data_IF_972411675341
#
_entry.id   IF_972411675341
#
_cell.length_a   1.000
_cell.length_b   1.000
_cell.length_c   1.000
_cell.angle_alpha   90.00
_cell.angle_beta   90.00
_cell.angle_gamma   90.00
#
_symmetry.space_group_name_H-M   'P 1'
#
loop_
_entity.id
_entity.type
_entity.pdbx_description
1 polymer ?
#
# COMPACT_ATOMS: atom_id res chain seq x y z
N UNK A 1 26.36 19.48 -35.39
CA UNK A 1 26.05 18.35 -35.72
C UNK A 1 24.68 18.12 -35.04
N UNK A 2 23.88 17.11 -35.31
CA UNK A 2 22.65 16.44 -34.96
C UNK A 2 21.76 17.64 -34.60
N UNK A 3 21.41 18.33 -35.80
CA UNK A 3 20.24 19.58 -34.90
C UNK A 3 18.75 19.15 -35.23
N UNK A 4 18.68 17.70 -35.47
CA UNK A 4 17.18 16.77 -35.97
C UNK A 4 16.82 16.63 -34.22
N UNK A 5 17.80 16.41 -33.68
CA UNK A 5 17.47 15.97 -31.62
C UNK A 5 17.39 17.44 -30.89
N UNK A 6 17.64 18.54 -31.38
CA UNK A 6 16.99 19.72 -30.56
C UNK A 6 15.78 20.44 -30.74
N UNK A 7 14.84 19.39 -31.51
CA UNK A 7 13.41 19.70 -31.73
C UNK A 7 12.57 19.81 -30.43
N UNK A 8 13.21 19.76 -29.31
CA UNK A 8 12.24 19.73 -28.04
C UNK A 8 11.38 18.28 -27.83
N UNK A 9 11.25 17.06 -28.78
CA UNK A 9 10.41 16.09 -28.44
C UNK A 9 11.56 15.10 -28.02
N UNK A 10 10.63 14.49 -26.87
CA UNK A 10 10.86 13.44 -25.87
C UNK A 10 11.49 11.88 -26.82
N UNK A 11 12.61 11.88 -26.43
CA UNK A 11 13.02 10.42 -26.76
C UNK A 11 13.15 9.11 -25.92
N UNK A 12 12.60 8.02 -26.23
CA UNK A 12 12.95 7.28 -25.07
C UNK A 12 14.14 6.61 -24.98
N UNK A 13 14.64 6.19 -24.05
CA UNK A 13 15.93 5.80 -23.28
C UNK A 13 16.08 4.49 -23.43
N UNK A 14 17.04 3.56 -23.71
CA UNK A 14 17.31 2.31 -23.75
C UNK A 14 18.52 2.32 -23.05
N UNK A 15 18.87 0.73 -22.91
CA UNK A 15 20.43 0.30 -22.28
C UNK A 15 21.16 0.99 -21.41
N UNK A 16 20.34 1.95 -20.82
CA UNK A 16 21.12 2.89 -19.72
C UNK A 16 22.44 2.22 -18.96
N UNK A 17 23.23 2.90 -18.64
CA UNK A 17 24.37 2.62 -17.97
C UNK A 17 25.15 4.12 -17.21
N UNK A 18 25.56 3.51 -16.00
CA UNK A 18 26.33 5.08 -15.27
C UNK A 18 26.75 6.38 -16.15
N UNK A 19 27.03 5.53 -17.52
CA UNK A 19 28.11 6.73 -18.39
C UNK A 19 27.45 6.75 -19.82
N UNK A 20 26.50 6.04 -20.16
CA UNK A 20 25.79 5.94 -21.17
C UNK A 20 24.90 4.93 -21.47
N UNK A 21 24.07 5.63 -22.52
CA UNK A 21 22.49 5.26 -22.99
C UNK A 21 22.67 5.06 -24.54
N UNK A 22 21.45 4.55 -24.52
CA UNK A 22 21.09 4.74 -26.34
C UNK A 22 19.82 5.32 -26.64
N UNK A 23 19.20 5.98 -27.54
CA UNK A 23 18.02 6.46 -28.18
C UNK A 23 17.53 5.32 -28.76
N UNK A 24 15.59 5.03 -28.57
CA UNK A 24 15.14 3.96 -29.26
C UNK A 24 15.19 4.51 -30.72
N UNK A 25 15.14 5.68 -30.77
CA UNK A 25 15.09 6.14 -32.40
C UNK A 25 16.32 6.18 -33.07
N UNK A 26 16.11 6.09 -34.59
CA UNK A 26 17.34 5.63 -35.03
C UNK A 26 17.77 6.88 -35.92
N UNK A 27 19.72 7.35 -35.85
CA UNK A 27 19.51 8.59 -35.70
C UNK A 27 20.48 8.19 -36.74
N UNK A 28 20.33 7.60 -37.95
CA UNK A 28 21.54 6.85 -39.09
C UNK A 28 21.32 8.29 -40.41
N UNK A 29 19.95 8.76 -40.40
CA UNK A 29 19.68 9.85 -41.39
C UNK A 29 19.79 11.06 -40.94
N UNK A 30 20.56 11.19 -39.41
CA UNK A 30 20.72 13.16 -38.78
C UNK A 30 21.78 13.31 -39.09
N UNK A 31 22.06 14.73 -39.47
CA UNK A 31 23.53 15.07 -39.84
C UNK A 31 24.77 14.78 -38.21
N UNK A 32 26.07 14.06 -38.90
CA UNK A 32 27.47 13.64 -38.15
C UNK A 32 26.89 14.69 -36.66
N UNK A 33 27.47 13.83 -35.25
CA UNK A 33 27.77 14.64 -34.50
C UNK A 33 29.20 15.37 -34.34
N UNK A 34 29.30 16.68 -33.42
CA UNK A 34 30.58 17.06 -33.71
C UNK A 34 31.00 17.44 -32.34
N UNK A 35 30.04 18.20 -31.24
CA UNK A 35 30.27 17.99 -30.01
C UNK A 35 29.35 18.76 -29.39
N UNK A 36 29.21 18.37 -27.90
CA UNK A 36 28.25 19.05 -27.08
C UNK A 36 27.21 18.46 -27.39
N UNK A 37 26.17 18.74 -26.36
CA UNK A 37 24.77 18.30 -26.13
C UNK A 37 24.08 18.04 -24.48
N UNK A 38 23.49 18.72 -24.44
CA UNK A 38 22.23 18.53 -22.71
C UNK A 38 21.00 17.69 -23.22
N UNK A 39 20.96 16.77 -22.04
CA UNK A 39 19.85 15.89 -22.31
C UNK A 39 19.01 16.65 -21.08
N UNK A 40 18.05 16.64 -21.53
CA UNK A 40 17.21 16.64 -19.86
C UNK A 40 15.80 15.91 -20.20
N UNK A 41 15.74 15.04 -19.16
CA UNK A 41 14.56 14.02 -18.70
C UNK A 41 13.31 14.63 -18.90
N UNK A 42 12.60 14.21 -19.62
CA UNK A 42 10.70 14.56 -19.89
C UNK A 42 10.45 13.72 -18.65
N UNK A 43 9.93 14.02 -17.94
CA UNK A 43 8.70 12.94 -17.00
C UNK A 43 7.23 12.99 -17.79
N UNK A 44 7.20 11.86 -18.04
CA UNK A 44 5.77 11.14 -19.01
C UNK A 44 4.82 11.57 -17.88
N UNK A 45 3.22 12.08 -18.03
CA UNK A 45 2.47 11.76 -17.85
C UNK A 45 2.14 10.02 -17.21
N UNK A 46 1.89 9.71 -16.32
CA UNK A 46 1.25 8.25 -16.43
C UNK A 46 -0.70 7.82 -15.83
N UNK A 47 -0.89 7.43 -16.58
CA UNK A 47 -2.49 7.31 -16.47
C UNK A 47 -2.71 5.79 -15.29
N UNK A 48 -3.20 5.96 -14.67
CA UNK A 48 -3.37 5.00 -13.26
C UNK A 48 -5.45 5.08 -13.36
N UNK A 49 -5.41 4.07 -13.31
CA UNK A 49 -7.19 3.81 -13.16
C UNK A 49 -7.27 2.55 -12.05
N UNK A 50 -7.98 3.31 -10.71
CA UNK A 50 -8.35 2.45 -9.80
C UNK A 50 -9.63 2.01 -9.73
N UNK A 51 -9.51 1.14 -8.96
CA UNK A 51 -11.04 0.07 -8.70
C UNK A 51 -11.93 0.96 -8.34
N UNK A 52 -12.79 0.84 -8.04
CA UNK A 52 -14.10 0.97 -7.35
C UNK A 52 -13.67 -0.22 -5.93
N UNK A 53 -14.44 0.49 -4.65
CA UNK A 53 -13.90 -0.09 -4.06
C UNK A 53 -14.59 -2.15 -3.25
N UNK A 54 -15.76 -1.85 -4.28
CA UNK A 54 -16.35 -3.01 -4.33
C UNK A 54 -15.62 -4.09 -4.91
N UNK A 55 -14.80 -3.86 -5.55
CA UNK A 55 -14.01 -4.34 -6.79
C UNK A 55 -12.51 -5.22 -6.13
N UNK A 56 -11.73 -3.60 -5.39
CA UNK A 56 -10.98 -4.06 -4.95
C UNK A 56 -10.75 -4.76 -3.45
N UNK A 57 -11.79 -4.66 -2.45
CA UNK A 57 -11.83 -5.65 -1.68
C UNK A 57 -11.90 -6.87 -1.95
N UNK A 58 -12.33 -7.23 -3.06
CA UNK A 58 -12.30 -8.93 -3.81
C UNK A 58 -10.91 -9.05 -4.27
N UNK A 59 -10.52 -8.15 -5.15
CA UNK A 59 -9.14 -8.33 -5.60
C UNK A 59 -8.38 -7.08 -5.52
N UNK A 60 -7.91 -6.85 -4.46
CA UNK A 60 -7.20 -5.93 -4.23
C UNK A 60 -5.65 -5.41 -4.73
N UNK A 61 -5.35 -6.52 -5.45
CA UNK A 61 -4.28 -6.63 -6.24
C UNK A 61 -2.86 -6.44 -5.56
N UNK A 62 -1.67 -5.48 -5.49
CA UNK A 62 -0.49 -5.15 -5.11
C UNK A 62 -0.87 -4.52 -4.05
N UNK A 63 -0.50 -4.80 -2.96
CA UNK A 63 -0.28 -4.41 -1.35
C UNK A 63 0.79 -3.03 -1.33
N UNK A 64 0.48 -2.16 -0.97
CA UNK A 64 1.89 -1.38 -0.91
C UNK A 64 2.30 -1.61 0.85
N UNK A 65 3.53 -2.34 0.82
CA UNK A 65 4.26 -3.16 1.58
C UNK A 65 5.21 -1.52 2.70
N UNK A 66 4.42 -1.67 3.85
CA UNK A 66 5.43 -0.57 4.81
C UNK A 66 6.26 -1.15 5.08
N UNK A 67 6.25 -2.33 5.43
CA UNK A 67 7.91 -2.91 6.03
C UNK A 67 7.87 -4.40 5.13
N UNK A 68 9.30 -4.07 4.44
CA UNK A 68 9.53 -5.87 3.61
C UNK A 68 9.63 -6.34 4.60
N UNK A 69 9.97 -6.77 6.30
CA UNK A 69 10.09 -7.64 6.27
C UNK A 69 8.79 -8.39 7.28
N UNK A 70 7.76 -7.71 6.94
CA UNK A 70 6.36 -7.85 7.28
C UNK A 70 5.36 -8.47 5.86
N UNK A 71 6.15 -8.99 4.66
CA UNK A 71 5.25 -8.95 3.81
C UNK A 71 3.92 -9.97 3.72
N UNK A 72 3.64 -10.96 4.74
CA UNK A 72 2.69 -11.49 5.16
C UNK A 72 1.64 -10.71 5.96
N UNK A 73 1.76 -9.64 6.10
CA UNK A 73 0.65 -8.81 7.16
C UNK A 73 -0.52 -7.94 6.34
N UNK A 74 0.30 -7.05 5.21
CA UNK A 74 -0.97 -6.44 4.31
C UNK A 74 -2.31 -7.62 4.05
N UNK A 75 -2.40 -8.83 3.46
CA UNK A 75 -3.18 -9.82 3.29
C UNK A 75 -3.94 -10.01 4.63
N UNK A 76 -3.48 -10.49 5.51
CA UNK A 76 -3.88 -10.84 7.06
C UNK A 76 -4.78 -9.44 7.15
N UNK A 77 -4.39 -8.95 7.44
CA UNK A 77 -5.13 -7.09 8.11
C UNK A 77 -6.19 -7.01 7.08
N UNK A 78 -5.85 -6.85 5.71
CA UNK A 78 -6.74 -6.75 4.83
C UNK A 78 -7.91 -7.58 5.17
N UNK A 79 -8.32 -9.02 5.46
CA UNK A 79 -9.20 -9.93 5.79
C UNK A 79 -9.60 -9.33 7.40
N UNK A 80 -8.85 -8.84 8.71
CA UNK A 80 -9.47 -8.62 9.70
C UNK A 80 -9.98 -7.90 9.57
N UNK A 81 -9.67 -6.29 8.81
CA UNK A 81 -10.83 -5.08 8.71
C UNK A 81 -12.12 -5.67 8.14
N UNK A 82 -11.89 -6.16 6.74
CA UNK A 82 -13.37 -7.15 7.00
C UNK A 82 -14.01 -7.73 7.65
N UNK A 83 -13.72 -8.71 8.51
CA UNK A 83 -14.04 -9.43 9.71
C UNK A 83 -14.53 -8.47 10.50
N UNK A 84 -13.76 -7.09 11.14
CA UNK A 84 -14.53 -6.18 11.79
C UNK A 84 -15.74 -5.61 11.36
N UNK A 85 -15.40 -5.28 10.47
CA UNK A 85 -16.86 -4.39 9.44
C UNK A 85 -17.86 -5.12 9.62
N UNK A 86 -18.09 -6.60 9.28
CA UNK A 86 -18.87 -7.79 9.66
C UNK A 86 -19.30 -8.16 11.01
N UNK A 87 -17.78 -8.08 11.93
CA UNK A 87 -18.08 -8.28 13.31
C UNK A 87 -19.41 -7.08 14.03
N UNK A 88 -19.01 -6.13 13.52
CA UNK A 88 -19.91 -4.49 13.73
C UNK A 88 -21.29 -4.77 13.72
N UNK A 89 -21.33 -4.96 11.80
CA UNK A 89 -22.69 -5.45 11.71
C UNK A 89 -23.58 -6.42 12.16
N UNK A 90 -22.78 -7.58 12.52
CA UNK A 90 -23.91 -8.71 13.60
C UNK A 90 -24.05 -8.61 15.08
N UNK A 91 -23.21 -7.44 15.35
CA UNK A 91 -23.38 -7.43 16.76
C UNK A 91 -23.50 -5.52 17.31
N UNK A 92 -23.19 -4.98 16.55
CA UNK A 92 -23.80 -3.09 16.55
C UNK A 92 -22.92 -2.57 17.45
N UNK A 93 -21.50 -3.24 17.67
CA UNK A 93 -20.42 -2.87 18.54
C UNK A 93 -19.09 -3.48 18.47
N UNK A 94 -17.73 -2.68 18.58
CA UNK A 94 -16.45 -3.21 18.14
C UNK A 94 -16.21 -4.30 19.41
N UNK A 95 -15.25 -5.60 19.12
CA UNK A 95 -14.96 -6.05 20.36
C UNK A 95 -14.51 -5.21 21.04
N UNK A 96 -14.80 -5.95 22.53
CA UNK A 96 -14.23 -5.10 23.80
C UNK A 96 -12.86 -5.68 24.32
N UNK A 97 -12.07 -4.66 24.75
CA UNK A 97 -10.39 -4.69 24.84
C UNK A 97 -10.39 -5.85 25.55
N UNK A 98 -9.50 -6.53 25.31
CA UNK A 98 -8.93 -7.62 26.13
C UNK A 98 -9.84 -8.99 26.27
N UNK A 99 -11.33 -8.55 25.30
CA UNK A 99 -12.18 -10.30 25.37
C UNK A 99 -11.50 -11.23 24.44
N UNK A 100 -11.39 -12.06 25.47
CA UNK A 100 -10.97 -12.95 24.24
C UNK A 100 -12.37 -13.93 24.07
N UNK A 101 -13.64 -13.80 24.40
CA UNK A 101 -14.71 -14.44 23.37
C UNK A 101 -14.96 -13.50 22.11
N UNK A 102 -14.76 -11.95 22.47
CA UNK A 102 -14.68 -11.53 21.08
C UNK A 102 -13.83 -11.91 20.18
N UNK A 103 -12.24 -11.37 20.65
CA UNK A 103 -11.06 -11.98 19.82
C UNK A 103 -11.39 -13.45 19.24
N UNK A 104 -12.16 -14.92 19.74
CA UNK A 104 -12.41 -16.00 18.93
C UNK A 104 -13.45 -15.35 18.05
N UNK A 105 -14.20 -15.09 18.29
CA UNK A 105 -15.40 -14.51 17.41
C UNK A 105 -15.19 -13.61 16.28
N UNK A 106 -14.28 -12.76 16.31
CA UNK A 106 -13.55 -12.03 15.14
C UNK A 106 -12.55 -12.91 14.34
N UNK A 107 -11.56 -13.63 14.75
CA UNK A 107 -10.96 -15.35 14.38
C UNK A 107 -11.78 -16.17 13.69
N UNK A 108 -13.15 -16.07 14.23
CA UNK A 108 -14.17 -17.32 13.21
C UNK A 108 -14.67 -16.65 12.48
N UNK A 109 -14.80 -15.07 12.37
CA UNK A 109 -15.64 -14.02 10.92
C UNK A 109 -14.42 -14.51 9.96
N UNK A 110 -13.45 -14.35 10.57
CA UNK A 110 -11.98 -14.02 9.57
C UNK A 110 -11.59 -15.40 8.42
N UNK A 111 -11.95 -16.26 9.59
CA UNK A 111 -11.48 -17.73 8.81
C UNK A 111 -12.85 -18.19 8.18
N UNK A 112 -13.99 -17.69 8.11
CA UNK A 112 -15.64 -18.49 7.43
C UNK A 112 -15.21 -17.24 6.28
N UNK A 113 -14.55 -16.24 6.39
CA UNK A 113 -14.43 -14.76 4.88
C UNK A 113 -13.15 -15.65 4.23
N UNK A 114 -12.06 -15.56 4.70
CA UNK A 114 -11.19 -16.97 3.98
C UNK A 114 -11.53 -18.19 3.52
N UNK A 115 -12.45 -18.71 4.06
CA UNK A 115 -13.01 -19.78 3.46
C UNK A 115 -13.77 -19.68 2.28
N UNK A 116 -14.56 -18.24 1.92
CA UNK A 116 -15.09 -18.01 0.83
C UNK A 116 -14.05 -17.59 -0.27
N UNK A 117 -12.94 -17.10 -0.07
CA UNK A 117 -12.17 -16.59 -1.18
C UNK A 117 -11.75 -17.74 -2.76
N UNK A 118 -11.71 -18.59 -2.10
CA UNK A 118 -11.45 -19.81 -3.41
C UNK A 118 -10.06 -19.91 -3.14
N UNK A 119 -9.23 -19.23 -4.29
CA UNK A 119 -7.65 -19.38 -4.87
C UNK A 119 -7.09 -18.04 -4.05
N UNK A 120 -8.14 -16.59 -3.22
CA UNK A 120 -7.77 -15.61 -2.86
C UNK A 120 -7.17 -16.19 -1.34
N UNK A 121 -7.27 -17.62 -1.42
CA UNK A 121 -7.57 -18.02 0.36
C UNK A 121 -6.01 -17.76 1.18
N UNK A 122 -6.08 -17.08 1.91
CA UNK A 122 -4.65 -17.00 2.93
C UNK A 122 -4.50 -18.01 3.50
N UNK A 123 -3.39 -18.80 2.86
CA UNK A 123 -2.69 -20.30 3.90
C UNK A 123 -2.45 -19.87 5.46
N UNK A 124 -1.75 -18.61 5.72
CA UNK A 124 -1.39 -18.84 7.19
C UNK A 124 -2.34 -17.04 7.78
N UNK A 125 -3.08 -17.60 8.48
CA UNK A 125 -3.78 -16.85 9.24
C UNK A 125 -3.45 -16.90 10.64
N UNK A 126 -2.65 -15.76 11.21
CA UNK A 126 -1.63 -15.73 12.59
C UNK A 126 -3.17 -15.62 13.36
N UNK A 127 -3.41 -16.37 14.03
CA UNK A 127 -4.64 -15.79 15.06
C UNK A 127 -4.22 -15.18 16.04
N UNK A 128 -2.73 -15.16 16.52
CA UNK A 128 -2.28 -14.42 17.57
C UNK A 128 -2.40 -12.73 16.89
N UNK A 129 -2.26 -12.22 15.54
CA UNK A 129 -2.21 -11.49 15.17
C UNK A 129 -3.95 -10.72 14.90
N UNK A 130 -5.00 -11.60 14.90
CA UNK A 130 -6.41 -11.08 15.11
C UNK A 130 -6.85 -10.78 16.19
N UNK A 131 -5.93 -11.71 17.36
CA UNK A 131 -6.62 -11.54 18.99
C UNK A 131 -5.99 -10.24 19.06
N UNK A 132 -4.75 -9.97 18.79
CA UNK A 132 -4.07 -8.32 19.31
C UNK A 132 -4.94 -7.46 18.54
N UNK A 133 -5.12 -7.49 17.08
CA UNK A 133 -5.81 -6.71 16.24
C UNK A 133 -7.42 -6.64 17.34
N UNK A 134 -8.22 -7.63 17.66
CA UNK A 134 -9.26 -7.12 18.35
C UNK A 134 -9.54 -6.53 19.33
N UNK A 135 -8.29 -6.94 20.70
CA UNK A 135 -8.31 -6.60 21.58
C UNK A 135 -7.80 -4.60 21.25
N UNK A 136 -6.72 -4.60 20.20
CA UNK A 136 -7.12 -2.96 19.81
C UNK A 136 -7.89 -1.96 19.17
N UNK A 137 -9.54 -2.75 18.89
CA UNK A 137 -10.09 -2.42 17.58
C UNK A 137 -10.89 -1.64 17.94
N UNK A 138 -11.09 -1.03 19.58
CA UNK A 138 -11.74 0.19 19.61
C UNK A 138 -10.23 1.08 20.04
N UNK A 139 -9.13 0.81 20.25
CA UNK A 139 -8.04 1.77 20.51
C UNK A 139 -7.72 3.07 19.45
N UNK A 140 -7.50 4.32 20.19
CA UNK A 140 -7.53 5.50 19.52
C UNK A 140 -5.91 5.67 20.28
N UNK A 141 -5.21 5.90 19.53
CA UNK A 141 -3.58 6.36 19.51
C UNK A 141 -2.67 7.56 19.10
N UNK A 142 -2.63 7.97 19.43
CA UNK A 142 -2.15 9.32 19.06
C UNK A 142 -1.16 9.11 18.20
N UNK A 143 0.39 8.51 17.92
CA UNK A 143 1.11 8.13 16.86
C UNK A 143 0.48 7.62 15.84
N UNK A 144 -0.43 6.75 16.00
CA UNK A 144 -1.40 6.18 14.66
C UNK A 144 -2.06 6.97 14.22
N UNK A 145 -2.97 7.83 14.83
CA UNK A 145 -3.66 9.09 14.54
C UNK A 145 -3.16 10.06 13.37
N UNK A 146 -1.50 10.52 13.84
CA UNK A 146 -0.94 11.42 13.20
C UNK A 146 -0.11 11.26 12.09
N UNK A 147 0.43 9.43 12.04
CA UNK A 147 0.73 8.99 10.77
C UNK A 147 -0.46 8.47 9.82
N UNK A 148 -0.66 8.03 10.02
CA UNK A 148 -2.58 7.93 9.00
C UNK A 148 -3.07 9.07 8.43
N UNK A 149 -3.10 10.68 9.34
CA UNK A 149 -3.69 11.86 9.14
C UNK A 149 -2.37 12.34 8.06
N UNK A 150 -1.25 11.97 8.78
CA UNK A 150 0.16 12.49 7.46
C UNK A 150 0.20 11.93 5.95
N UNK A 151 0.03 11.05 6.18
CA UNK A 151 -0.58 9.88 4.56
C UNK A 151 -1.80 10.08 3.79
N UNK A 152 -2.93 10.48 4.51
CA UNK A 152 -4.03 10.63 3.88
C UNK A 152 -4.15 11.88 3.12
N UNK A 153 -3.65 13.00 4.65
CA UNK A 153 -3.57 14.59 4.19
C UNK A 153 -2.86 14.48 3.08
N UNK A 154 -1.54 14.05 2.61
CA UNK A 154 -0.67 13.70 1.07
C UNK A 154 -1.26 13.12 0.45
N UNK A 155 -2.25 12.15 0.57
CA UNK A 155 -3.01 11.46 -0.54
C UNK A 155 -4.14 12.63 -1.19
N UNK A 156 -4.71 13.68 -0.23
CA UNK A 156 -5.72 14.53 -0.83
C UNK A 156 -4.81 15.28 -1.43
N UNK A 157 -3.65 15.94 -1.51
CA UNK A 157 -3.24 16.67 -1.74
C UNK A 157 -2.55 16.48 -3.70
N UNK A 158 -1.79 14.55 -3.88
CA UNK A 158 -1.93 14.55 -4.62
C UNK A 158 -3.57 14.41 -5.46
N UNK A 159 -4.48 13.83 -5.23
CA UNK A 159 -5.69 13.60 -5.67
C UNK A 159 -5.94 15.07 -6.74
N UNK A 160 -6.38 16.00 -5.61
CA UNK A 160 -5.79 17.82 -6.34
C UNK A 160 -5.40 18.27 -7.01
N UNK A 161 -4.06 17.50 -6.89
CA UNK A 161 -2.74 18.37 -7.87
C UNK A 161 -2.44 17.70 -9.25
N UNK A 162 -2.51 16.43 -9.44
CA UNK A 162 -1.92 15.29 -10.28
C UNK A 162 -0.17 14.88 -10.34
N UNK A 163 -0.13 15.41 -9.05
CA UNK A 163 1.57 15.64 -8.57
C UNK A 163 2.08 14.81 -7.76
N UNK A 164 2.77 13.69 -7.79
CA UNK A 164 3.44 12.36 -7.08
C UNK A 164 2.71 11.26 -7.52
N UNK A 165 3.41 10.19 -7.05
CA UNK A 165 2.51 8.85 -7.28
C UNK A 165 1.70 8.51 -6.22
N UNK A 166 0.58 8.91 -6.13
CA UNK A 166 -0.68 8.07 -5.18
C UNK A 166 -0.60 6.44 -4.79
N UNK A 167 -1.32 6.51 -3.42
CA UNK A 167 -0.89 4.94 -2.75
C UNK A 167 -1.62 4.51 -3.82
N UNK A 168 -1.46 2.96 -4.77
CA UNK A 168 -2.28 2.32 -5.17
C UNK A 168 -2.64 1.01 -5.13
N UNK A 169 -3.60 0.58 -4.62
CA UNK A 169 -4.17 1.31 -3.55
C UNK A 169 -4.71 0.74 -1.74
N UNK A 170 -4.32 -0.17 -1.35
CA UNK A 170 -4.55 -0.37 0.05
C UNK A 170 -2.99 -0.22 0.64
N UNK A 171 -3.54 0.40 1.94
CA UNK A 171 -2.06 0.20 2.63
C UNK A 171 -2.48 0.01 4.12
N UNK A 172 -1.51 -0.93 4.59
CA UNK A 172 -1.82 -1.50 5.78
C UNK A 172 -0.69 -1.53 6.47
N UNK A 173 -0.99 -1.26 7.85
CA UNK A 173 0.29 -0.45 8.84
C UNK A 173 0.10 -1.58 10.25
N UNK A 174 0.75 -2.29 10.82
CA UNK A 174 0.79 -2.55 12.10
C UNK A 174 2.34 -2.31 12.93
N UNK A 175 2.19 -2.29 14.21
CA UNK A 175 3.72 -1.85 15.10
C UNK A 175 2.61 -2.95 16.22
N UNK A 176 3.08 -4.32 16.30
CA UNK A 176 2.64 -5.14 17.13
C UNK A 176 3.95 -5.09 18.18
N UNK A 177 5.15 -4.82 17.65
CA UNK A 177 6.29 -4.35 18.77
C UNK A 177 6.24 -3.25 19.35
N UNK A 178 5.42 -2.69 19.38
CA UNK A 178 5.46 -1.40 20.24
C UNK A 178 4.52 -1.84 21.83
N UNK A 179 3.85 -2.93 21.60
CA UNK A 179 2.58 -3.59 22.79
C UNK A 179 3.78 -3.77 23.80
N UNK A 180 3.17 -3.41 25.15
CA UNK A 180 4.32 -4.06 26.20
C UNK A 180 4.29 -5.30 26.42
N UNK A 181 5.65 -6.09 26.67
CA UNK A 181 5.96 -7.50 26.83
C UNK A 181 4.90 -7.31 28.34
N UNK A 182 4.99 -6.71 28.91
CA UNK A 182 4.85 -7.16 30.55
C UNK A 182 3.24 -6.49 30.71
N UNK A 183 2.49 -6.76 31.44
CA UNK A 183 1.34 -6.40 31.81
C UNK A 183 1.05 -5.22 32.74
N UNK A 184 0.48 -4.19 32.65
CA UNK A 184 0.63 -3.12 32.74
C UNK A 184 -0.02 -3.25 34.52
N UNK A 185 1.04 -3.31 35.75
CA UNK A 185 0.32 -3.05 37.15
C UNK A 185 -1.00 -2.49 37.17
N UNK A 186 -1.61 -3.36 37.76
CA UNK A 186 -2.77 -2.77 38.13
C UNK A 186 -3.09 -1.45 38.62
N UNK A 187 -1.75 -0.87 39.55
CA UNK A 187 -1.75 0.21 40.34
C UNK A 187 -1.03 1.79 39.45
N UNK A 188 -1.12 1.78 38.20
CA UNK A 188 -0.76 2.94 37.68
C UNK A 188 -2.00 3.14 36.46
#
# INVERSE_FOLDING_TARGET
GMTELNDGKPRKIKNARPYSFTLEEDTTNFGTYEKGGIVTQVKQPKVLNFKPLREALSDPGDFLLSDFSKFDRPPLLHLAFQALDRFISELGRFPVAGSEEDAQKLIFISSNINEGLGDGKLEDINPKLLRHFAFGARAVLNPMAAMFGGIVGQEVVKACSGKFHPLFQFFYFDSVESLPTEAPDSSD
#
